data_IF_481870624721
#
_entry.id   IF_481870624721
#
_cell.length_a   1.000
_cell.length_b   1.000
_cell.length_c   1.000
_cell.angle_alpha   90.00
_cell.angle_beta   90.00
_cell.angle_gamma   90.00
#
_symmetry.space_group_name_H-M   'P 1'
#
loop_
_entity.id
_entity.type
_entity.pdbx_description
1 polymer ?
#
# COMPACT_ATOMS: atom_id res chain seq x y z
N UNK A 1 29.75 30.72 41.35
CA UNK A 1 30.35 32.15 41.49
C UNK A 1 29.52 32.99 40.20
N UNK A 2 28.98 34.32 40.61
CA UNK A 2 28.98 35.63 39.51
C UNK A 2 27.63 35.32 39.30
N UNK A 3 26.59 35.96 39.63
CA UNK A 3 25.43 36.69 39.88
C UNK A 3 25.75 38.28 39.09
N UNK A 4 24.62 38.52 37.69
CA UNK A 4 24.39 39.82 38.07
C UNK A 4 23.02 39.65 36.61
N UNK A 5 21.58 39.85 37.16
CA UNK A 5 21.10 41.43 37.86
C UNK A 5 21.24 43.21 37.29
N UNK A 6 19.46 42.65 36.65
CA UNK A 6 18.83 44.01 36.91
C UNK A 6 19.24 45.04 35.29
N UNK A 7 18.17 46.15 35.03
CA UNK A 7 17.00 46.29 35.41
C UNK A 7 15.95 46.75 34.28
N UNK A 8 14.89 47.23 35.10
CA UNK A 8 13.70 47.69 34.27
C UNK A 8 13.33 48.97 33.92
N UNK A 9 12.67 49.57 33.06
CA UNK A 9 12.58 51.18 33.16
C UNK A 9 11.17 50.88 32.63
N UNK A 10 10.05 51.59 33.37
CA UNK A 10 8.73 52.16 32.77
C UNK A 10 8.89 53.59 32.23
N UNK A 11 7.71 54.20 31.51
CA UNK A 11 6.82 55.03 31.38
C UNK A 11 6.54 55.65 30.04
N UNK A 12 5.05 55.85 29.68
CA UNK A 12 4.26 56.94 30.37
C UNK A 12 4.04 57.71 29.43
N UNK A 13 2.96 58.15 29.10
CA UNK A 13 2.37 58.94 28.27
C UNK A 13 0.47 59.08 27.45
N UNK A 14 -0.18 58.98 28.53
CA UNK A 14 -1.08 59.66 27.73
C UNK A 14 -1.60 60.96 27.30
N UNK A 15 -2.22 60.85 26.26
CA UNK A 15 -3.04 62.45 26.11
C UNK A 15 -4.72 62.06 25.08
N UNK A 16 -5.60 62.38 25.53
CA UNK A 16 -7.32 62.42 25.33
C UNK A 16 -7.16 63.66 24.42
N UNK A 17 -7.43 63.58 23.26
CA UNK A 17 -8.83 64.72 22.48
C UNK A 17 -9.77 64.20 21.88
N UNK A 18 -11.02 64.77 22.64
CA UNK A 18 -12.38 64.64 21.84
C UNK A 18 -12.41 65.66 20.35
N UNK A 19 -13.30 66.09 19.80
CA UNK A 19 -13.33 67.19 18.97
C UNK A 19 -14.67 66.26 18.36
N UNK A 20 -16.61 66.98 18.54
CA UNK A 20 -17.28 66.97 18.27
C UNK A 20 -17.60 67.39 17.07
N UNK A 21 -17.87 67.00 15.93
CA UNK A 21 -19.06 67.48 15.12
C UNK A 21 -19.71 67.54 14.47
N UNK A 22 -21.06 67.23 14.03
CA UNK A 22 -22.26 67.35 13.37
C UNK A 22 -22.03 66.93 12.06
N UNK A 23 -23.34 65.77 11.75
CA UNK A 23 -24.36 65.94 10.88
C UNK A 23 -24.04 65.64 9.47
N UNK A 24 -24.24 65.06 8.65
CA UNK A 24 -24.80 65.05 7.21
C UNK A 24 -26.04 63.45 7.09
N UNK A 25 -26.97 63.41 7.04
CA UNK A 25 -27.75 62.19 6.70
C UNK A 25 -27.19 61.89 4.93
N UNK A 26 -26.76 60.62 4.98
CA UNK A 26 -26.94 60.08 3.94
C UNK A 26 -27.04 58.82 4.11
N UNK A 27 -28.14 58.20 2.76
CA UNK A 27 -29.11 57.20 3.39
C UNK A 27 -27.86 56.14 2.39
N UNK A 28 -27.46 55.16 3.33
CA UNK A 28 -26.93 53.56 2.88
C UNK A 28 -27.94 52.73 2.12
N UNK A 29 -28.05 53.03 1.00
CA UNK A 29 -28.45 51.48 0.05
C UNK A 29 -27.64 50.33 0.68
N UNK A 30 -28.24 49.24 1.36
CA UNK A 30 -28.00 48.18 1.97
C UNK A 30 -27.79 47.75 0.48
N UNK A 31 -26.41 47.64 -0.29
CA UNK A 31 -25.96 46.08 -0.90
C UNK A 31 -26.14 44.75 -0.31
N UNK A 32 -26.73 43.91 -0.76
CA UNK A 32 -27.00 42.54 -0.49
C UNK A 32 -25.18 41.86 -0.32
N UNK A 33 -25.09 41.51 1.24
CA UNK A 33 -23.91 41.06 1.19
C UNK A 33 -24.01 39.62 0.55
N UNK A 34 -23.04 39.38 -0.60
CA UNK A 34 -22.43 38.33 -1.49
C UNK A 34 -22.66 37.25 -0.68
N UNK A 35 -23.43 36.04 -0.41
CA UNK A 35 -22.69 35.15 0.14
C UNK A 35 -21.55 34.71 -0.17
N UNK A 36 -20.45 35.07 0.47
CA UNK A 36 -18.74 34.59 -0.04
C UNK A 36 -19.09 32.91 0.52
N UNK A 37 -19.38 32.22 -0.83
CA UNK A 37 -19.06 30.95 -0.69
C UNK A 37 -17.49 30.17 -0.14
N UNK A 38 -17.40 30.35 1.47
CA UNK A 38 -16.17 29.68 1.79
C UNK A 38 -16.12 28.35 1.34
N UNK A 39 -14.83 28.35 0.58
CA UNK A 39 -14.60 27.06 0.27
C UNK A 39 -14.07 26.30 1.31
N UNK A 40 -15.16 24.70 1.23
CA UNK A 40 -15.15 24.13 2.51
C UNK A 40 -13.75 24.02 2.65
N UNK A 41 -13.18 23.18 3.77
CA UNK A 41 -12.18 23.30 3.80
C UNK A 41 -11.44 22.11 3.36
N UNK A 42 -10.54 22.34 2.50
CA UNK A 42 -9.73 20.64 1.80
C UNK A 42 -9.82 19.54 3.23
N UNK A 43 -10.63 18.16 2.69
CA UNK A 43 -10.33 17.78 3.64
C UNK A 43 -8.42 16.90 3.71
N UNK A 44 -8.50 15.97 4.74
CA UNK A 44 -7.30 15.62 5.13
C UNK A 44 -7.25 13.93 4.73
N UNK A 45 -6.48 13.11 4.19
CA UNK A 45 -6.54 11.86 4.73
C UNK A 45 -5.18 11.57 4.95
N UNK A 46 -5.10 10.71 6.30
CA UNK A 46 -3.84 9.72 6.71
C UNK A 46 -3.77 8.35 5.89
N UNK A 47 -2.56 8.28 5.71
CA UNK A 47 -2.16 6.70 4.83
C UNK A 47 -0.99 6.51 5.62
N UNK A 48 -1.03 5.08 6.27
CA UNK A 48 -0.16 4.39 7.19
C UNK A 48 0.29 3.36 5.67
N UNK A 49 1.33 3.45 5.63
CA UNK A 49 1.73 1.86 3.85
C UNK A 49 2.83 1.29 4.72
N UNK A 50 2.49 0.54 5.23
CA UNK A 50 3.90 -0.85 5.28
C UNK A 50 5.16 -0.60 5.55
N UNK A 51 5.46 -0.50 4.09
CA UNK A 51 6.79 -0.03 3.36
C UNK A 51 6.88 0.82 2.52
N UNK A 52 7.61 1.93 2.00
CA UNK A 52 7.50 2.90 1.72
C UNK A 52 8.81 2.53 0.80
N UNK A 53 10.15 1.73 1.09
CA UNK A 53 11.02 1.08 0.18
C UNK A 53 10.68 0.04 -0.99
N UNK A 54 9.56 -0.31 -1.15
CA UNK A 54 9.02 -0.78 -2.02
C UNK A 54 8.52 -0.22 -3.23
N UNK A 55 8.69 -0.35 -4.63
CA UNK A 55 8.60 0.25 -5.70
C UNK A 55 6.86 0.32 -5.87
N UNK A 56 6.16 -1.03 -5.46
CA UNK A 56 4.81 -1.27 -5.47
C UNK A 56 4.04 -0.12 -4.74
N UNK A 57 4.41 0.19 -3.54
CA UNK A 57 3.70 1.06 -2.95
C UNK A 57 4.11 2.74 -3.22
N UNK A 58 5.50 2.84 -3.39
CA UNK A 58 5.59 4.28 -3.92
C UNK A 58 5.04 4.54 -5.39
N UNK A 59 4.52 3.50 -6.39
CA UNK A 59 3.27 3.80 -7.30
C UNK A 59 2.05 3.69 -6.65
N UNK A 60 1.31 3.44 -5.53
CA UNK A 60 0.43 3.15 -5.26
C UNK A 60 0.38 4.99 -4.61
N UNK A 61 1.10 5.22 -3.75
CA UNK A 61 1.23 6.47 -3.22
C UNK A 61 1.14 7.40 -4.16
N UNK A 62 1.68 7.22 -5.74
CA UNK A 62 1.54 8.81 -6.69
C UNK A 62 0.81 8.10 -7.45
N UNK A 63 -0.66 7.17 -7.81
CA UNK A 63 -1.73 7.13 -7.90
C UNK A 63 -2.82 8.05 -6.72
N UNK A 64 -2.63 7.85 -5.41
CA UNK A 64 -3.34 8.30 -4.03
C UNK A 64 -3.34 9.98 -4.28
N UNK A 65 -2.02 10.36 -4.08
CA UNK A 65 -1.60 11.85 -4.88
C UNK A 65 -2.03 12.83 -5.85
N UNK A 66 -2.06 11.50 -6.97
CA UNK A 66 -2.19 12.47 -8.24
C UNK A 66 -3.88 12.71 -8.04
N UNK A 67 -5.04 11.26 -7.63
CA UNK A 67 -6.36 11.20 -7.64
C UNK A 67 -6.94 12.65 -6.23
N UNK A 68 -6.24 12.69 -4.72
CA UNK A 68 -6.67 13.51 -4.21
C UNK A 68 -6.33 14.72 -4.74
N UNK A 69 -5.39 15.23 -5.93
CA UNK A 69 -5.25 16.35 -6.41
C UNK A 69 -6.52 17.06 -7.21
N UNK A 70 -7.39 15.68 -7.73
CA UNK A 70 -8.41 16.17 -8.64
C UNK A 70 -9.98 17.18 -7.31
N UNK A 71 -9.92 15.89 -6.38
CA UNK A 71 -10.75 16.25 -5.23
C UNK A 71 -10.31 17.66 -4.52
N UNK A 72 -9.18 18.66 -3.92
CA UNK A 72 -8.71 18.96 -3.54
C UNK A 72 -8.39 18.54 -2.45
N UNK A 73 -8.03 17.32 -2.40
CA UNK A 73 -7.61 16.54 -0.99
C UNK A 73 -5.94 16.60 -0.45
N UNK A 74 -5.69 17.28 0.92
CA UNK A 74 -4.42 16.76 1.25
C UNK A 74 -4.66 15.25 1.76
N UNK A 75 -3.38 14.71 1.51
CA UNK A 75 -2.88 13.26 1.81
C UNK A 75 -1.42 13.67 2.44
N UNK A 76 -1.64 12.92 3.53
CA UNK A 76 -0.32 12.29 4.81
C UNK A 76 0.10 11.44 4.55
N UNK A 77 1.08 10.88 4.03
CA UNK A 77 1.40 9.80 3.98
C UNK A 77 2.65 9.31 4.73
N UNK A 78 2.72 8.02 5.82
CA UNK A 78 3.02 7.59 6.62
C UNK A 78 3.93 6.58 6.39
N UNK A 79 5.40 5.40 6.76
CA UNK A 79 5.63 4.61 6.67
C UNK A 79 5.85 3.69 7.60
N UNK A 80 4.79 2.55 8.05
CA UNK A 80 4.94 2.00 9.19
C UNK A 80 6.29 1.21 9.31
N UNK A 81 7.11 1.40 8.04
CA UNK A 81 8.61 0.29 8.16
C UNK A 81 8.89 -0.85 8.47
N UNK A 82 7.10 -1.99 7.93
CA UNK A 82 7.44 -3.10 8.11
C UNK A 82 6.85 -3.72 9.94
N UNK A 83 6.57 -2.50 10.58
CA UNK A 83 5.97 -2.61 12.31
C UNK A 83 5.15 -1.94 12.50
N UNK A 84 4.10 -3.51 13.06
CA UNK A 84 3.11 -3.11 13.21
C UNK A 84 2.50 -2.34 14.76
N UNK A 85 3.57 -2.10 15.64
CA UNK A 85 3.40 -0.98 16.65
C UNK A 85 3.38 0.44 16.27
N UNK A 86 4.63 0.65 15.32
CA UNK A 86 4.50 1.60 15.03
C UNK A 86 3.12 2.03 14.02
N UNK A 87 2.87 1.21 13.39
CA UNK A 87 1.66 1.64 12.99
C UNK A 87 0.53 2.02 13.22
N UNK A 88 -0.25 1.26 14.60
CA UNK A 88 -0.90 1.17 15.41
C UNK A 88 -0.62 3.00 15.82
N UNK A 89 0.73 3.49 16.33
CA UNK A 89 0.59 4.57 16.36
C UNK A 89 0.93 6.02 15.98
N UNK A 90 0.78 5.76 13.95
CA UNK A 90 0.52 6.27 13.10
C UNK A 90 -0.75 6.75 13.43
N UNK A 91 -1.99 5.82 13.21
CA UNK A 91 -3.29 5.99 13.79
C UNK A 91 -3.72 6.42 14.74
N UNK A 92 -3.08 6.65 15.60
CA UNK A 92 -3.24 7.28 16.74
C UNK A 92 -3.12 8.89 16.92
N UNK A 93 -2.11 9.07 16.04
CA UNK A 93 -1.58 10.25 15.06
C UNK A 93 -2.58 10.54 14.30
N UNK A 94 -2.86 9.87 13.74
CA UNK A 94 -4.18 10.65 12.70
C UNK A 94 -5.44 10.87 13.55
N UNK A 95 -5.89 10.33 14.25
CA UNK A 95 -6.96 10.53 15.40
C UNK A 95 -6.57 12.10 15.79
N UNK A 96 -5.30 11.90 16.28
CA UNK A 96 -5.48 13.12 17.55
C UNK A 96 -5.21 14.17 16.51
N UNK A 97 -4.83 14.47 15.08
CA UNK A 97 -4.78 15.54 14.11
C UNK A 97 -5.92 15.54 13.56
N UNK A 98 -7.18 14.44 13.94
CA UNK A 98 -8.39 14.73 13.68
C UNK A 98 -8.48 15.13 11.84
N UNK A 99 -7.90 14.08 11.08
CA UNK A 99 -8.19 13.53 9.89
C UNK A 99 -9.27 13.14 9.37
N UNK A 100 -9.65 13.55 8.28
CA UNK A 100 -11.19 13.09 8.08
C UNK A 100 -11.47 11.88 7.18
N UNK A 101 -10.34 11.11 6.95
CA UNK A 101 -10.56 9.60 7.00
C UNK A 101 -8.98 8.63 7.06
N UNK A 102 -9.03 7.87 7.10
CA UNK A 102 -7.79 6.97 7.57
C UNK A 102 -7.55 6.04 6.08
N UNK A 103 -6.52 5.76 5.23
CA UNK A 103 -6.50 4.46 4.70
C UNK A 103 -5.10 3.86 5.14
N UNK A 104 -5.42 2.85 5.22
CA UNK A 104 -3.94 1.38 5.68
C UNK A 104 -3.55 0.14 4.66
N UNK A 105 -2.50 0.35 4.41
CA UNK A 105 -1.91 -0.93 4.03
C UNK A 105 -1.26 -1.42 5.40
N UNK A 106 -2.02 -2.81 5.66
CA UNK A 106 -1.74 -3.54 6.77
C UNK A 106 -0.43 -4.59 7.00
N UNK A 107 0.72 -3.83 7.71
CA UNK A 107 2.15 -5.00 7.85
C UNK A 107 1.47 -6.32 8.45
N UNK A 108 0.42 -6.21 9.79
CA UNK A 108 0.07 -7.45 9.86
C UNK A 108 -1.81 -7.37 9.51
N UNK A 109 -2.24 -8.34 8.96
CA UNK A 109 -4.16 -8.03 8.98
C UNK A 109 -4.23 -8.42 9.95
N UNK A 110 -4.16 -9.32 10.73
CA UNK A 110 -4.81 -9.44 12.13
C UNK A 110 -4.65 -8.61 13.44
N UNK A 111 -3.36 -8.03 13.80
CA UNK A 111 -2.97 -6.99 14.72
C UNK A 111 -3.57 -5.65 14.49
N UNK A 112 -4.02 -5.27 12.77
CA UNK A 112 -4.46 -3.79 12.71
C UNK A 112 -5.97 -3.39 13.21
N UNK A 113 -6.65 -4.64 14.02
CA UNK A 113 -7.52 -4.62 13.69
C UNK A 113 -8.77 -3.74 15.12
N UNK A 114 -7.12 -3.46 16.23
CA UNK A 114 -7.07 -2.32 17.11
C UNK A 114 -7.48 -1.57 16.51
N UNK A 115 -6.24 -0.55 15.70
CA UNK A 115 -5.87 0.86 15.69
C UNK A 115 -7.16 0.97 14.61
N UNK A 116 -8.14 -0.02 13.82
CA UNK A 116 -9.28 0.05 13.28
C UNK A 116 -10.53 0.43 13.93
N UNK A 117 -9.94 -0.08 14.89
CA UNK A 117 -11.64 -0.11 16.16
C UNK A 117 -11.11 1.22 16.74
N UNK A 118 -10.08 1.98 17.55
CA UNK A 118 -9.50 3.00 17.57
C UNK A 118 -9.97 4.37 16.92
N UNK A 119 -9.78 4.36 15.71
CA UNK A 119 -10.22 5.13 14.78
C UNK A 119 -11.90 5.74 14.58
N UNK A 120 -12.24 4.04 14.17
CA UNK A 120 -13.86 4.43 14.14
C UNK A 120 -14.44 4.62 15.32
N UNK A 121 -13.81 4.40 16.92
CA UNK A 121 -14.36 5.45 18.36
C UNK A 121 -14.24 6.68 17.68
N UNK A 122 -13.27 7.09 17.32
CA UNK A 122 -13.33 8.45 16.98
C UNK A 122 -14.06 9.21 15.53
N UNK A 123 -14.86 8.05 15.13
CA UNK A 123 -15.56 8.22 14.07
C UNK A 123 -15.04 9.10 12.90
N UNK A 124 -13.69 8.33 12.78
CA UNK A 124 -12.76 8.55 11.54
C UNK A 124 -12.48 7.06 10.60
N UNK A 125 -14.06 7.36 9.33
CA UNK A 125 -13.60 6.37 8.52
C UNK A 125 -12.43 5.20 8.09
N UNK A 126 -12.33 4.31 7.80
CA UNK A 126 -11.25 3.80 7.67
C UNK A 126 -11.85 2.81 6.10
N UNK A 127 -10.45 3.25 5.74
CA UNK A 127 -10.41 2.44 4.06
C UNK A 127 -9.30 1.49 4.28
N UNK A 128 -9.22 0.33 3.47
CA UNK A 128 -7.73 -0.51 2.84
C UNK A 128 -7.78 -0.20 1.91
N UNK A 129 -6.20 -0.20 1.22
CA UNK A 129 -5.56 -0.35 0.17
C UNK A 129 -4.74 -1.94 0.21
N UNK A 130 -4.41 -2.60 -0.97
CA UNK A 130 -3.48 -3.94 -0.98
C UNK A 130 -4.30 -4.70 -0.33
N UNK A 131 -3.79 -4.83 1.53
CA UNK A 131 -3.81 -5.27 2.34
C UNK A 131 -5.17 -5.38 3.07
N UNK A 132 -5.91 -5.80 3.33
CA UNK A 132 -6.79 -6.15 4.31
C UNK A 132 -7.17 -5.97 5.50
N UNK A 133 -8.12 -6.12 6.51
CA UNK A 133 -8.06 -6.22 8.01
C UNK A 133 -8.54 -7.92 7.57
N UNK A 134 -7.64 -8.74 8.27
CA UNK A 134 -8.39 -10.04 8.83
C UNK A 134 -8.98 -9.82 10.06
N UNK A 135 -8.81 -9.31 11.18
CA UNK A 135 -9.24 -9.05 12.37
C UNK A 135 -11.10 -8.85 12.53
N UNK A 136 -11.84 -9.31 13.65
CA UNK A 136 -12.90 -9.40 13.64
C UNK A 136 -13.27 -8.02 14.42
N UNK A 137 -12.38 -7.21 15.01
CA UNK A 137 -12.26 -5.63 15.10
C UNK A 137 -11.95 -4.49 14.10
N UNK A 138 -12.79 -3.41 14.23
CA UNK A 138 -12.57 -2.45 13.68
C UNK A 138 -13.57 -2.50 12.24
N UNK A 139 -14.13 -1.60 11.86
CA UNK A 139 -14.90 -1.13 10.44
C UNK A 139 -14.24 -0.76 9.59
N UNK A 140 -14.39 -1.67 8.74
CA UNK A 140 -13.95 -1.00 6.94
C UNK A 140 -14.61 -0.63 5.80
N UNK A 141 -14.36 0.85 5.44
CA UNK A 141 -16.01 1.34 4.91
C UNK A 141 -15.35 0.21 3.36
N UNK A 142 -14.52 0.39 2.82
CA UNK A 142 -14.10 -0.36 1.83
C UNK A 142 -12.66 -0.52 1.79
N UNK A 143 -12.44 -1.91 0.87
CA UNK A 143 -11.48 -2.51 0.81
C UNK A 143 -10.93 -2.77 -0.58
N UNK A 144 -9.70 -1.63 -1.22
CA UNK A 144 -9.66 -1.98 -3.01
C UNK A 144 -7.99 -2.71 -2.78
N UNK A 145 -7.95 -3.42 -3.96
CA UNK A 145 -6.83 -4.45 -4.30
C UNK A 145 -7.23 -4.96 -5.23
N UNK A 146 -6.19 -5.87 -5.86
CA UNK A 146 -6.24 -6.58 -6.87
C UNK A 146 -6.51 -7.91 -6.53
N UNK A 147 -7.41 -8.43 -7.38
CA UNK A 147 -7.90 -9.99 -7.88
C UNK A 147 -6.35 -11.05 -7.10
N UNK A 148 -6.06 -11.24 -6.33
CA UNK A 148 -5.17 -11.64 -5.80
C UNK A 148 -5.04 -13.78 -5.89
N UNK A 149 -6.53 -14.02 -5.85
CA UNK A 149 -6.72 -15.65 -5.83
C UNK A 149 -6.60 -15.50 -7.43
N UNK A 150 -7.13 -14.53 -8.01
CA UNK A 150 -6.75 -14.97 -9.69
C UNK A 150 -5.11 -14.45 -10.27
N UNK A 151 -4.83 -13.68 -9.66
CA UNK A 151 -3.41 -13.33 -10.22
C UNK A 151 -2.41 -14.58 -9.74
N UNK A 152 -2.88 -14.78 -8.75
CA UNK A 152 -1.96 -16.91 -8.16
C UNK A 152 -2.33 -17.56 -9.11
N UNK A 153 -3.53 -17.83 -9.32
CA UNK A 153 -3.77 -18.41 -11.16
C UNK A 153 -3.07 -18.09 -12.11
N UNK A 154 -3.07 -17.14 -12.01
CA UNK A 154 -2.03 -16.79 -13.68
C UNK A 154 -0.92 -17.28 -13.01
N UNK A 155 -0.16 -17.29 -12.17
CA UNK A 155 1.18 -17.39 -11.57
C UNK A 155 1.54 -18.78 -11.78
N UNK A 156 0.44 -19.29 -11.39
CA UNK A 156 0.55 -21.19 -11.54
C UNK A 156 0.44 -21.35 -13.23
N UNK A 157 -0.37 -20.82 -13.84
CA UNK A 157 -0.24 -21.34 -15.26
C UNK A 157 1.21 -20.70 -15.81
N UNK A 158 1.66 -19.76 -15.60
CA UNK A 158 3.47 -19.52 -15.76
C UNK A 158 4.42 -20.26 -15.61
N UNK A 159 3.96 -20.67 -14.26
CA UNK A 159 4.58 -21.92 -13.38
C UNK A 159 4.61 -23.18 -14.50
N UNK A 160 3.92 -23.38 -14.47
CA UNK A 160 3.20 -24.96 -15.13
C UNK A 160 3.69 -24.82 -16.51
N UNK A 161 3.76 -23.77 -17.74
CA UNK A 161 4.63 -23.66 -18.61
C UNK A 161 5.89 -23.43 -18.16
N UNK A 162 6.43 -23.03 -17.57
CA UNK A 162 7.97 -23.04 -16.99
C UNK A 162 8.22 -24.28 -16.69
N UNK A 163 8.06 -25.57 -15.89
CA UNK A 163 8.60 -26.39 -15.72
C UNK A 163 8.35 -27.60 -16.69
N UNK A 164 7.29 -27.54 -17.40
CA UNK A 164 6.89 -28.42 -18.03
C UNK A 164 5.94 -29.15 -17.59
N UNK A 165 5.24 -28.40 -17.03
CA UNK A 165 4.03 -29.50 -16.50
C UNK A 165 4.64 -30.32 -15.69
N UNK A 166 5.72 -30.32 -14.88
CA UNK A 166 6.11 -31.79 -14.01
C UNK A 166 7.58 -31.15 -13.12
N UNK A 167 7.53 -31.76 -11.93
CA UNK A 167 8.56 -31.34 -11.28
C UNK A 167 8.20 -30.71 -9.89
N UNK A 168 9.66 -30.79 -8.71
CA UNK A 168 9.90 -30.18 -7.47
C UNK A 168 9.74 -28.30 -8.08
N UNK A 169 8.92 -27.81 -6.97
CA UNK A 169 9.13 -26.14 -6.61
C UNK A 169 8.74 -25.84 -5.67
N UNK A 170 9.08 -24.48 -5.01
CA UNK A 170 9.62 -24.03 -3.71
C UNK A 170 8.35 -22.37 -4.14
N UNK A 171 7.93 -22.01 -2.99
CA UNK A 171 7.26 -20.81 -2.57
C UNK A 171 7.99 -19.99 -1.58
N UNK A 172 8.30 -18.95 -1.96
CA UNK A 172 8.84 -17.61 -1.23
C UNK A 172 7.56 -17.12 -0.53
N UNK A 173 7.04 -17.31 0.56
CA UNK A 173 5.86 -16.53 1.07
C UNK A 173 6.07 -15.28 2.10
N UNK A 174 4.78 -14.98 2.43
CA UNK A 174 4.79 -13.68 3.40
C UNK A 174 3.36 -13.67 4.12
N UNK A 175 2.98 -14.94 5.18
CA UNK A 175 1.78 -15.33 5.42
C UNK A 175 0.94 -14.17 6.46
N UNK A 176 1.48 -13.23 7.03
CA UNK A 176 1.08 -12.07 7.41
C UNK A 176 -0.26 -11.31 6.87
N UNK A 177 0.33 -11.38 5.87
CA UNK A 177 -0.98 -9.92 5.16
C UNK A 177 -1.68 -11.16 3.66
N UNK A 178 -3.16 -10.72 3.99
CA UNK A 178 -4.32 -11.72 3.32
C UNK A 178 -4.26 -11.00 2.11
N UNK A 179 -3.23 -10.20 1.18
CA UNK A 179 -3.52 -9.98 0.03
C UNK A 179 -2.54 -11.47 -0.67
N UNK A 180 -1.25 -11.96 0.05
CA UNK A 180 -0.28 -12.36 0.03
C UNK A 180 -0.66 -13.82 -0.04
N UNK A 181 -1.92 -14.39 1.25
CA UNK A 181 -3.09 -15.51 1.28
C UNK A 181 -3.84 -15.69 0.15
N UNK A 182 -3.86 -14.83 -0.19
CA UNK A 182 -5.09 -14.92 -1.45
C UNK A 182 -4.48 -15.11 -2.56
N UNK A 183 -2.88 -14.93 -2.53
CA UNK A 183 -2.36 -15.38 -4.02
C UNK A 183 -1.46 -16.69 -3.90
N UNK A 184 -1.21 -16.79 -2.64
CA UNK A 184 -0.51 -18.32 -2.47
C UNK A 184 -1.85 -19.33 -2.55
N UNK A 185 -2.77 -19.13 -1.93
CA UNK A 185 -4.15 -20.19 -2.03
C UNK A 185 -4.54 -20.07 -3.75
N UNK A 186 -4.45 -18.96 -4.51
CA UNK A 186 -5.11 -18.77 -5.45
C UNK A 186 -3.40 -19.63 -6.96
N UNK A 187 -2.32 -19.31 -6.69
CA UNK A 187 -1.25 -20.28 -6.83
C UNK A 187 -1.44 -21.83 -6.89
N UNK A 188 -1.77 -22.51 -5.31
CA UNK A 188 -2.09 -24.00 -5.54
C UNK A 188 -3.08 -24.53 -5.80
N UNK A 189 -3.61 -23.78 -5.91
CA UNK A 189 -5.36 -23.75 -7.18
C UNK A 189 -4.93 -23.94 -8.20
N UNK A 190 -4.71 -23.14 -8.64
CA UNK A 190 -3.87 -23.15 -10.12
C UNK A 190 -2.93 -24.33 -10.86
N UNK A 191 -2.15 -24.57 -10.09
CA UNK A 191 -1.16 -25.78 -10.17
C UNK A 191 -1.67 -27.21 -9.61
N UNK A 192 -2.71 -27.61 -8.56
CA UNK A 192 -3.43 -28.55 -8.89
C UNK A 192 -4.09 -28.39 -9.85
N UNK A 193 -4.85 -28.01 -10.58
CA UNK A 193 -5.60 -27.90 -11.65
C UNK A 193 -5.02 -27.85 -12.68
N UNK A 194 -3.87 -26.95 -13.00
CA UNK A 194 -3.05 -27.26 -14.72
C UNK A 194 -2.16 -28.30 -14.61
N UNK A 195 -1.67 -28.20 -13.45
CA UNK A 195 -0.56 -29.45 -13.74
C UNK A 195 -0.52 -29.95 -12.33
N UNK A 196 -1.04 -31.34 -11.89
CA UNK A 196 -1.27 -31.64 -11.22
C UNK A 196 0.54 -32.99 -10.55
N UNK A 197 1.33 -32.77 -11.40
CA UNK A 197 2.12 -33.26 -11.32
C UNK A 197 3.70 -32.69 -10.74
N UNK A 198 3.72 -31.57 -10.80
CA UNK A 198 4.21 -30.54 -9.83
C UNK A 198 4.00 -30.59 -8.40
N UNK A 199 4.82 -30.61 -7.84
CA UNK A 199 5.53 -30.73 -6.00
C UNK A 199 5.51 -29.21 -5.69
N UNK A 200 4.97 -29.09 -4.75
CA UNK A 200 5.32 -27.90 -3.85
C UNK A 200 5.77 -28.39 -2.82
N UNK A 201 7.46 -28.28 -2.40
CA UNK A 201 8.35 -29.41 -1.72
C UNK A 201 8.95 -28.37 -0.92
N UNK A 202 8.32 -26.74 -0.61
CA UNK A 202 8.72 -25.99 0.03
C UNK A 202 8.10 -24.70 0.37
N UNK A 203 7.36 -23.92 1.42
CA UNK A 203 7.32 -22.90 1.60
C UNK A 203 7.65 -21.75 2.54
N UNK A 204 8.29 -20.97 2.40
CA UNK A 204 9.28 -20.33 3.43
C UNK A 204 8.40 -19.22 3.12
N UNK A 205 8.05 -18.77 4.49
CA UNK A 205 7.61 -17.65 5.15
C UNK A 205 9.30 -16.16 4.26
N UNK A 206 9.71 -15.85 3.87
CA UNK A 206 10.63 -14.66 3.21
C UNK A 206 9.95 -13.38 3.54
N UNK A 207 8.85 -12.99 4.17
CA UNK A 207 8.64 -11.86 4.95
C UNK A 207 8.79 -10.54 3.63
N UNK A 208 8.17 -11.36 2.37
CA UNK A 208 8.11 -10.26 1.25
C UNK A 208 9.75 -9.78 1.16
N UNK A 209 10.34 -9.58 1.27
CA UNK A 209 11.39 -8.80 1.24
C UNK A 209 12.77 -9.24 0.64
N UNK A 210 13.66 -9.00 -0.29
CA UNK A 210 14.70 -9.33 -1.19
C UNK A 210 15.54 -10.13 -0.49
N UNK A 211 16.37 -9.97 0.50
CA UNK A 211 17.23 -10.05 1.50
C UNK A 211 17.24 -11.52 1.97
N UNK A 212 15.98 -11.33 2.64
CA UNK A 212 15.32 -12.85 3.31
C UNK A 212 15.10 -13.97 2.53
N UNK A 213 14.40 -13.50 1.18
CA UNK A 213 14.45 -14.92 -0.08
C UNK A 213 15.78 -15.08 -0.56
N UNK A 214 16.86 -14.10 -0.38
CA UNK A 214 17.98 -14.67 -1.16
C UNK A 214 18.64 -15.67 -0.08
N UNK A 215 18.35 -15.35 1.11
CA UNK A 215 18.76 -16.29 2.53
C UNK A 215 18.15 -17.71 1.90
N UNK A 216 16.63 -17.69 2.29
CA UNK A 216 15.77 -18.77 2.30
C UNK A 216 15.81 -19.63 0.95
N UNK A 217 16.09 -18.82 0.20
CA UNK A 217 16.28 -19.59 -1.62
C UNK A 217 17.85 -20.10 -1.60
N UNK A 218 18.88 -19.78 -0.50
CA UNK A 218 19.93 -20.29 -0.58
C UNK A 218 20.01 -21.67 0.16
N UNK A 219 19.13 -21.94 0.70
CA UNK A 219 19.14 -22.87 2.22
C UNK A 219 18.17 -24.02 1.33
N UNK A 220 16.75 -23.69 0.80
CA UNK A 220 16.01 -24.23 -0.39
C UNK A 220 17.09 -25.12 -1.21
N UNK A 221 18.18 -24.13 -1.81
CA UNK A 221 18.79 -25.03 -3.09
C UNK A 221 19.86 -26.12 -2.76
N UNK A 222 20.11 -26.14 -1.35
CA UNK A 222 20.97 -26.97 -0.33
C UNK A 222 20.03 -27.89 -0.49
N UNK A 223 18.80 -28.27 0.29
CA UNK A 223 17.82 -29.12 0.61
C UNK A 223 17.10 -29.53 -0.84
N UNK A 224 16.54 -29.03 -1.70
CA UNK A 224 16.01 -29.37 -2.98
C UNK A 224 16.93 -29.37 -3.65
N UNK A 225 17.72 -30.63 -4.45
CA UNK A 225 18.75 -30.69 -5.49
C UNK A 225 18.34 -30.93 -6.78
N UNK A 226 16.84 -31.14 -7.26
CA UNK A 226 15.94 -31.44 -8.38
C UNK A 226 15.29 -30.64 -8.50
N UNK A 227 14.97 -29.55 -7.62
CA UNK A 227 14.27 -28.14 -7.77
C UNK A 227 14.04 -27.55 -9.17
N UNK A 228 12.95 -27.45 -9.53
CA UNK A 228 12.83 -26.91 -10.90
C UNK A 228 12.50 -25.28 -11.33
N UNK A 229 11.68 -24.98 -10.07
CA UNK A 229 10.89 -23.62 -10.25
C UNK A 229 10.61 -22.80 -8.85
N UNK A 230 10.91 -21.60 -8.59
CA UNK A 230 10.44 -21.24 -7.13
C UNK A 230 9.26 -19.90 -7.83
N UNK A 231 8.35 -19.70 -6.56
CA UNK A 231 7.17 -18.74 -7.11
C UNK A 231 7.67 -17.72 -5.38
N UNK A 232 8.80 -16.42 -6.29
CA UNK A 232 8.34 -15.18 -5.31
C UNK A 232 6.88 -14.73 -5.24
N UNK A 233 6.29 -14.65 -4.26
CA UNK A 233 4.80 -14.07 -4.28
C UNK A 233 5.10 -12.80 -4.13
N UNK A 234 6.13 -11.81 -4.46
CA UNK A 234 6.36 -10.51 -4.90
C UNK A 234 7.05 -10.49 -5.66
N UNK A 235 7.21 -9.17 -6.59
CA UNK A 235 8.96 -8.94 -6.90
C UNK A 235 10.34 -8.96 -6.19
N UNK A 236 10.53 -8.46 -4.88
CA UNK A 236 10.99 -8.63 -4.52
C UNK A 236 11.78 -9.93 -3.86
N UNK A 237 11.29 -10.71 -3.17
CA UNK A 237 11.15 -12.26 -3.51
C UNK A 237 11.24 -13.27 -4.55
N UNK A 238 10.71 -12.67 -5.43
CA UNK A 238 11.46 -13.32 -6.56
C UNK A 238 12.93 -12.76 -7.47
N UNK A 239 13.40 -11.66 -7.08
CA UNK A 239 14.72 -11.05 -7.29
C UNK A 239 15.68 -11.83 -6.48
N UNK A 240 15.42 -11.65 -4.97
CA UNK A 240 16.49 -12.04 -3.99
C UNK A 240 16.59 -13.52 -4.77
N UNK A 241 15.10 -14.52 -4.89
CA UNK A 241 15.75 -16.06 -5.21
C UNK A 241 16.69 -16.29 -6.84
N UNK A 242 16.42 -14.82 -7.75
CA UNK A 242 17.42 -14.85 -8.83
C UNK A 242 18.50 -14.77 -8.26
N UNK A 243 19.23 -13.75 -7.10
CA UNK A 243 20.73 -13.40 -6.82
C UNK A 243 20.82 -14.66 -6.07
N UNK A 244 20.21 -15.62 -5.28
CA UNK A 244 20.65 -17.07 -4.90
C UNK A 244 21.00 -18.11 -5.98
N UNK A 245 20.04 -18.13 -6.44
CA UNK A 245 20.36 -19.37 -7.87
C UNK A 245 21.66 -18.80 -8.49
N UNK A 246 21.41 -17.61 -8.95
CA UNK A 246 23.10 -17.26 -9.47
C UNK A 246 23.96 -17.64 -8.74
N UNK A 247 24.32 -16.83 -7.32
CA UNK A 247 25.27 -17.12 -6.47
C UNK A 247 25.88 -18.70 -6.83
N UNK A 248 24.44 -19.86 -6.96
CA UNK A 248 25.19 -21.22 -6.39
C UNK A 248 25.39 -21.45 -8.03
N UNK A 249 25.48 -20.96 -8.68
CA UNK A 249 25.65 -21.98 -10.27
C UNK A 249 24.58 -22.64 -10.81
N UNK A 250 23.32 -22.70 -10.00
CA UNK A 250 22.48 -22.83 -10.37
C UNK A 250 21.74 -22.80 -12.21
N UNK A 251 21.53 -23.33 -12.84
CA UNK A 251 20.35 -23.42 -14.64
C UNK A 251 19.71 -23.80 -14.17
N UNK A 252 18.36 -23.78 -15.07
CA UNK A 252 17.55 -24.13 -14.83
C UNK A 252 16.12 -24.28 -14.31
N UNK A 253 16.50 -23.14 -13.38
CA UNK A 253 15.17 -23.00 -12.00
C UNK A 253 14.36 -22.12 -12.50
N UNK A 254 13.18 -22.11 -13.02
CA UNK A 254 12.24 -21.11 -13.52
C UNK A 254 11.93 -20.07 -12.41
N UNK A 255 11.77 -18.85 -12.50
CA UNK A 255 11.59 -18.04 -11.73
C UNK A 255 10.13 -16.87 -12.03
N UNK A 256 9.24 -17.52 -11.19
CA UNK A 256 8.14 -16.54 -10.94
C UNK A 256 7.92 -15.85 -10.31
N UNK A 257 7.17 -14.70 -10.30
CA UNK A 257 7.31 -13.33 -9.52
C UNK A 257 5.86 -12.84 -9.64
N UNK A 258 5.76 -11.76 -9.23
CA UNK A 258 4.50 -11.02 -8.70
C UNK A 258 4.37 -9.65 -8.27
N UNK A 259 3.78 -8.60 -9.15
CA UNK A 259 3.85 -7.39 -9.49
C UNK A 259 3.83 -6.91 -10.56
N UNK A 260 5.07 -7.22 -11.35
CA UNK A 260 5.63 -7.09 -12.64
C UNK A 260 6.06 -5.36 -12.30
N UNK A 261 6.63 -5.28 -11.78
CA UNK A 261 7.49 -4.07 -11.58
C UNK A 261 8.73 -3.55 -12.47
N UNK A 262 9.41 -2.33 -12.92
CA UNK A 262 10.44 -2.32 -14.00
C UNK A 262 11.48 -3.01 -13.71
N UNK A 263 12.29 -3.48 -12.23
CA UNK A 263 13.13 -4.31 -11.93
C UNK A 263 12.44 -6.14 -12.81
N UNK A 264 11.78 -6.60 -12.44
CA UNK A 264 11.39 -8.06 -12.87
C UNK A 264 11.00 -7.64 -13.91
N UNK A 265 10.63 -6.62 -14.21
CA UNK A 265 10.22 -6.46 -16.17
C UNK A 265 11.84 -6.87 -16.89
N UNK A 266 12.48 -6.20 -16.50
CA UNK A 266 13.96 -5.94 -16.91
C UNK A 266 14.80 -7.36 -16.47
N UNK A 267 14.83 -8.09 -15.57
CA UNK A 267 15.02 -9.17 -15.30
C UNK A 267 14.37 -10.84 -16.37
N UNK A 268 12.83 -9.84 -16.36
CA UNK A 268 12.24 -10.96 -17.42
C UNK A 268 12.59 -11.01 -19.06
N UNK A 269 13.26 -9.61 -18.95
CA UNK A 269 13.58 -9.58 -20.35
C UNK A 269 14.74 -10.21 -21.07
N UNK A 270 15.49 -10.05 -19.89
CA UNK A 270 16.98 -10.81 -19.97
C UNK A 270 17.03 -12.81 -19.48
N UNK A 271 15.83 -13.33 -19.43
CA UNK A 271 15.78 -14.60 -19.16
C UNK A 271 16.35 -14.96 -17.84
N UNK A 272 16.48 -13.72 -16.87
CA UNK A 272 16.62 -14.36 -15.30
C UNK A 272 15.15 -14.63 -14.81
N UNK A 273 13.93 -13.86 -15.18
CA UNK A 273 13.10 -14.83 -14.22
C UNK A 273 11.87 -15.20 -16.13
N UNK A 274 11.05 -16.02 -15.60
CA UNK A 274 9.98 -16.50 -16.84
C UNK A 274 8.83 -15.76 -17.05
N UNK A 275 8.42 -14.86 -16.06
CA UNK A 275 7.18 -14.28 -15.98
C UNK A 275 6.54 -13.91 -14.40
N UNK A 276 5.68 -12.90 -14.73
CA UNK A 276 4.96 -12.55 -13.79
C UNK A 276 3.56 -12.38 -13.82
N UNK A 277 2.70 -12.10 -12.88
CA UNK A 277 1.46 -11.90 -12.96
C UNK A 277 1.61 -10.33 -12.29
N UNK A 278 0.70 -8.94 -13.27
CA UNK A 278 0.76 -8.02 -13.23
C UNK A 278 -0.49 -7.56 -12.37
N UNK A 279 0.18 -6.47 -11.06
CA UNK A 279 -0.76 -6.01 -10.33
C UNK A 279 -0.62 -4.23 -11.12
N UNK A 280 -1.43 -3.72 -10.45
CA UNK A 280 -1.57 -2.22 -11.07
C UNK A 280 -1.77 -1.42 -9.41
N UNK A 281 -0.53 -1.26 -8.81
CA UNK A 281 -0.73 0.05 -8.08
C UNK A 281 -1.13 1.35 -7.89
N UNK A 282 -0.91 1.85 -8.88
CA UNK A 282 -1.56 3.21 -8.99
C UNK A 282 -2.88 2.92 -9.65
N UNK A 283 -3.33 2.07 -10.26
CA UNK A 283 -5.15 2.05 -9.65
C UNK A 283 -5.34 1.83 -8.13
N UNK A 284 -5.28 0.85 -7.94
CA UNK A 284 -5.11 0.85 -6.17
C UNK A 284 -5.56 1.90 -5.78
N UNK A 285 -4.39 2.51 -5.69
CA UNK A 285 -4.21 4.03 -5.07
C UNK A 285 -5.40 5.10 -5.48
N UNK A 286 -5.81 5.27 -6.59
CA UNK A 286 -6.78 6.10 -7.04
C UNK A 286 -7.80 5.69 -6.93
N UNK A 287 -8.29 4.46 -6.90
CA UNK A 287 -9.46 3.92 -6.84
C UNK A 287 -9.71 3.95 -5.46
N UNK A 288 -8.83 4.10 -4.16
CA UNK A 288 -8.98 4.07 -3.17
C UNK A 288 -9.40 5.47 -2.75
N UNK A 289 -8.69 6.51 -3.38
CA UNK A 289 -9.42 8.09 -3.33
C UNK A 289 -10.65 7.96 -3.83
N UNK A 290 -10.93 7.35 -5.16
CA UNK A 290 -12.16 7.50 -5.20
C UNK A 290 -13.39 6.74 -4.61
N UNK A 291 -13.02 5.83 -3.39
CA UNK A 291 -13.98 5.18 -2.57
C UNK A 291 -13.94 6.13 -1.80
N UNK A 292 -13.31 6.99 -0.96
CA UNK A 292 -13.24 8.24 0.06
C UNK A 292 -13.74 8.75 -0.55
N UNK A 293 -13.98 9.59 -2.04
CA UNK A 293 -14.57 10.91 -2.41
C UNK A 293 -15.94 10.57 -2.18
N UNK A 294 -16.65 9.10 -2.62
CA UNK A 294 -17.89 9.07 -3.20
C UNK A 294 -18.62 8.90 -1.68
N UNK A 295 -17.51 7.95 -0.87
CA UNK A 295 -17.95 8.16 0.75
C UNK A 295 -18.34 9.23 1.41
N UNK A 296 -17.55 10.92 1.05
CA UNK A 296 -18.33 12.03 1.47
C UNK A 296 -18.99 12.62 0.99
N UNK A 297 -19.34 12.44 -0.12
CA UNK A 297 -20.05 12.87 -1.02
C UNK A 297 -21.90 11.93 -0.80
N UNK A 298 -21.80 11.12 -0.08
CA UNK A 298 -23.12 10.32 1.25
C UNK A 298 -23.59 9.14 -0.32
N UNK A 299 -22.62 8.79 -1.09
CA UNK A 299 -22.72 7.81 -2.31
C UNK A 299 -22.53 6.47 -1.65
N UNK A 300 -23.32 5.24 -2.13
CA UNK A 300 -22.80 3.94 -1.74
C UNK A 300 -21.66 3.50 -2.25
N UNK A 301 -20.70 3.01 -0.90
CA UNK A 301 -19.74 2.69 -1.47
C UNK A 301 -19.00 0.89 -1.36
N UNK A 302 -18.85 0.44 -2.56
CA UNK A 302 -18.69 -1.11 -2.33
C UNK A 302 -18.03 -1.87 -1.37
N UNK A 303 -18.42 -2.93 -0.25
CA UNK A 303 -17.13 -3.05 0.47
C UNK A 303 -15.65 -3.87 0.00
N UNK A 304 -15.85 -3.89 -1.51
CA UNK A 304 -14.34 -4.74 -2.15
C UNK A 304 -14.84 -3.88 -3.37
N UNK A 305 -13.15 -3.50 -4.07
CA UNK A 305 -13.18 -3.06 -5.56
C UNK A 305 -12.14 -3.87 -5.70
N UNK A 306 -12.15 -4.82 -6.58
CA UNK A 306 -11.14 -5.36 -6.97
C UNK A 306 -10.32 -4.98 -8.44
N UNK A 307 -9.29 -4.59 -8.22
CA UNK A 307 -8.44 -4.63 -9.85
C UNK A 307 -7.88 -6.10 -10.15
N UNK A 308 -8.63 -6.10 -11.46
CA UNK A 308 -8.11 -7.31 -12.14
C UNK A 308 -6.54 -7.16 -12.46
N UNK A 309 -5.96 -8.61 -12.48
CA UNK A 309 -4.56 -8.84 -12.42
C UNK A 309 -3.79 -9.41 -13.85
N UNK A 310 -3.58 -9.41 -14.73
CA UNK A 310 -2.81 -9.38 -16.10
C UNK A 310 -1.62 -10.63 -15.52
N UNK A 311 -0.62 -10.91 -17.07
CA UNK A 311 0.88 -11.22 -16.68
C UNK A 311 1.68 -10.71 -17.76
N UNK A 312 2.63 -10.68 -17.54
CA UNK A 312 4.13 -10.23 -18.68
C UNK A 312 4.93 -11.39 -18.48
N UNK A 313 5.38 -11.72 -19.33
CA UNK A 313 6.52 -12.65 -20.12
C UNK A 313 7.53 -11.67 -21.06
N UNK A 314 8.55 -12.57 -20.99
CA UNK A 314 9.70 -12.46 -22.46
C UNK A 314 8.77 -11.68 -23.95
N UNK A 315 7.89 -12.15 -24.33
CA UNK A 315 7.13 -12.40 -25.70
C UNK A 315 6.33 -10.65 -25.02
N UNK A 316 5.82 -10.02 -24.05
CA UNK A 316 5.26 -9.03 -23.69
C UNK A 316 6.64 -7.82 -23.80
N UNK A 317 7.58 -8.19 -23.08
CA UNK A 317 8.61 -7.50 -23.41
C UNK A 317 9.57 -6.94 -24.32
N UNK A 318 9.11 -7.74 -25.43
CA UNK A 318 9.69 -7.74 -27.17
C UNK A 318 8.94 -6.78 -27.89
N UNK A 319 7.34 -6.25 -27.50
CA UNK A 319 6.18 -5.30 -28.11
C UNK A 319 6.68 -4.06 -27.67
#
# INVERSE_FOLDING_TARGET
MKRVLIAALAAGGLLAACSSNSGSNATATSAPAGAGGGAAAAKTIGVSIQDLEAQFYQQMEAGMQSEAKKYNYRVIFVDANRDSAKQQSQVEDFISKKVDAIVLTPYDSQAIGSAIAEANNANIPVFTADIANASKQGKVVAHVASDNVQGGQMAAGLMCKAVGGSGEIAILDEPEVTSVQDRVKGFKMGIAQKCPNVKIVAEIDSGGTRDKANSDMSDVLQAHKNLKGVFGINDDTALGAVTAIRAAGASNIAVVGYDAQAEARTAIKNGQMYGDAIQYPDKIGSLTVDAIHDYFAGKKVPAKIAVQTGTFTKADAAK
#
